data_IF_546680759029
#
_entry.id   IF_546680759029
#
_cell.length_a   1.000
_cell.length_b   1.000
_cell.length_c   1.000
_cell.angle_alpha   90.00
_cell.angle_beta   90.00
_cell.angle_gamma   90.00
#
_symmetry.space_group_name_H-M   'P 1'
#
loop_
_entity.id
_entity.type
_entity.pdbx_description
1 polymer ?
#
# COMPACT_ATOMS: atom_id res chain seq x y z
N UNK A 1 -30.19 25.66 0.22
CA UNK A 1 -28.34 25.88 -0.30
C UNK A 1 -28.38 25.08 -1.80
N UNK A 2 -27.17 24.95 -2.08
CA UNK A 2 -26.80 24.32 -3.22
C UNK A 2 -26.94 23.06 -3.11
N UNK A 3 -27.57 22.63 -4.91
CA UNK A 3 -27.09 21.10 -4.97
C UNK A 3 -25.50 20.61 -5.34
N UNK A 4 -25.43 19.53 -4.53
CA UNK A 4 -24.13 19.80 -4.59
C UNK A 4 -24.00 18.24 -5.57
N UNK A 5 -23.55 18.01 -6.77
CA UNK A 5 -23.41 17.10 -7.83
C UNK A 5 -21.47 16.94 -7.77
N UNK A 6 -21.00 15.92 -6.92
CA UNK A 6 -19.89 15.84 -6.45
C UNK A 6 -19.52 13.95 -7.26
N UNK A 7 -18.77 13.85 -7.49
CA UNK A 7 -17.44 12.77 -7.99
C UNK A 7 -17.08 11.84 -6.83
N UNK A 8 -17.55 10.71 -6.12
CA UNK A 8 -17.01 9.90 -5.58
C UNK A 8 -16.15 8.72 -5.72
N UNK A 9 -15.25 8.32 -5.28
CA UNK A 9 -14.34 7.57 -5.78
C UNK A 9 -14.44 6.84 -4.25
N UNK A 10 -14.16 5.33 -4.06
CA UNK A 10 -14.34 4.32 -3.22
C UNK A 10 -12.60 3.76 -3.36
N UNK A 11 -11.86 3.86 -2.79
CA UNK A 11 -10.38 3.52 -2.35
C UNK A 11 -10.13 2.87 -1.26
N UNK A 12 -10.38 1.35 -1.35
CA UNK A 12 -9.98 0.24 -0.49
C UNK A 12 -8.67 0.29 -0.10
N UNK A 13 -8.47 -0.19 1.30
CA UNK A 13 -7.45 -0.40 1.58
C UNK A 13 -7.40 -2.29 1.42
N UNK A 14 -5.58 -2.80 2.00
CA UNK A 14 -5.85 -3.98 1.40
C UNK A 14 -6.26 -5.21 1.63
N UNK A 15 -7.46 -4.82 2.63
CA UNK A 15 -8.03 -6.16 2.90
C UNK A 15 -9.54 -5.74 2.85
N UNK A 16 -9.68 -4.37 2.30
CA UNK A 16 -10.89 -4.23 1.77
C UNK A 16 -11.88 -4.99 0.38
N UNK A 17 -12.75 -4.89 0.65
CA UNK A 17 -13.83 -5.67 -0.89
C UNK A 17 -13.60 -5.14 -1.73
N UNK A 18 -13.98 -5.54 -2.71
CA UNK A 18 -13.32 -4.75 -4.39
C UNK A 18 -14.90 -4.10 -4.69
N UNK A 19 -15.95 -4.01 -3.84
CA UNK A 19 -17.10 -2.84 -3.79
C UNK A 19 -17.77 -2.75 -2.40
N UNK A 20 -18.29 -1.50 -2.16
CA UNK A 20 -19.22 -1.56 -0.80
C UNK A 20 -20.55 -1.16 -1.40
N UNK A 21 -21.73 -1.40 -0.87
CA UNK A 21 -22.66 -0.48 -0.15
C UNK A 21 -23.13 0.35 0.43
N UNK A 22 -22.88 1.85 0.60
CA UNK A 22 -23.32 2.88 0.69
C UNK A 22 -24.59 3.72 1.07
N UNK A 23 -25.30 4.25 1.80
CA UNK A 23 -26.08 5.14 1.52
C UNK A 23 -27.06 4.72 -0.10
N UNK A 24 -27.46 3.12 0.05
CA UNK A 24 -28.23 3.05 -1.01
C UNK A 24 -27.40 2.71 -2.49
N UNK A 25 -25.83 3.36 -2.58
CA UNK A 25 -25.21 3.30 -3.52
C UNK A 25 -23.93 2.68 -3.38
N UNK A 26 -23.98 1.29 -4.65
CA UNK A 26 -22.54 0.35 -4.63
C UNK A 26 -21.52 1.49 -5.74
N UNK A 27 -20.37 1.34 -4.74
CA UNK A 27 -19.46 2.06 -5.15
C UNK A 27 -17.99 0.50 -5.83
N UNK A 28 -17.85 0.77 -6.79
CA UNK A 28 -16.87 -0.11 -7.25
C UNK A 28 -15.22 -0.01 -6.96
N UNK A 29 -14.26 -0.32 -6.20
CA UNK A 29 -12.81 0.18 -6.41
C UNK A 29 -12.31 0.83 -7.17
N UNK A 30 -12.02 2.10 -7.21
CA UNK A 30 -11.60 3.03 -7.62
C UNK A 30 -12.38 3.22 -9.39
N UNK A 31 -13.44 3.34 -8.83
CA UNK A 31 -14.58 3.74 -10.24
C UNK A 31 -14.82 4.73 -9.76
N UNK A 32 -14.99 6.03 -10.01
CA UNK A 32 -15.69 7.30 -10.06
C UNK A 32 -17.28 7.19 -10.22
N UNK A 33 -17.84 7.62 -9.12
CA UNK A 33 -19.21 7.54 -9.04
C UNK A 33 -19.87 9.05 -8.91
N UNK A 34 -20.88 9.45 -9.61
CA UNK A 34 -21.17 11.27 -9.60
C UNK A 34 -22.58 11.01 -8.60
N UNK A 35 -22.68 11.23 -7.56
CA UNK A 35 -23.53 11.53 -6.58
C UNK A 35 -24.13 13.31 -6.42
N UNK A 36 -25.28 12.95 -6.53
CA UNK A 36 -26.41 14.35 -6.41
C UNK A 36 -26.70 14.38 -5.19
N UNK A 37 -26.64 15.31 -4.20
CA UNK A 37 -26.81 15.16 -2.66
C UNK A 37 -27.71 17.03 -3.14
N UNK A 38 -29.27 16.85 -2.03
CA UNK A 38 -29.73 18.05 -1.95
C UNK A 38 -30.02 18.05 -0.53
N UNK A 39 -29.21 18.68 0.48
CA UNK A 39 -29.80 18.91 1.90
C UNK A 39 -31.01 19.10 2.00
N UNK A 40 -31.71 19.77 0.97
CA UNK A 40 -33.52 20.67 1.15
C UNK A 40 -34.33 19.53 0.45
N UNK A 41 -33.82 18.67 0.12
CA UNK A 41 -34.53 17.64 -1.32
C UNK A 41 -35.36 16.54 -0.84
N UNK A 42 -35.56 15.44 -1.57
CA UNK A 42 -36.32 14.45 -1.03
C UNK A 42 -35.50 13.25 0.11
N UNK A 43 -36.07 12.63 0.89
CA UNK A 43 -35.01 11.81 1.40
C UNK A 43 -33.88 10.93 1.09
N UNK A 44 -34.26 10.43 -0.36
CA UNK A 44 -32.61 10.32 -1.10
C UNK A 44 -31.90 10.93 -1.36
N UNK A 45 -32.36 12.27 -1.73
CA UNK A 45 -31.13 13.45 -1.83
C UNK A 45 -30.69 14.06 -0.75
N UNK A 46 -31.10 14.27 0.65
CA UNK A 46 -30.46 14.63 1.73
C UNK A 46 -29.60 13.39 2.23
N UNK A 47 -30.02 11.99 2.04
CA UNK A 47 -28.83 10.88 2.39
C UNK A 47 -27.41 10.82 1.68
N UNK A 48 -27.56 11.71 0.03
CA UNK A 48 -26.72 11.66 -0.92
C UNK A 48 -25.78 12.72 -0.05
N UNK A 49 -26.42 13.84 -0.15
CA UNK A 49 -25.90 15.35 0.73
C UNK A 49 -24.80 14.97 1.77
N UNK A 50 -25.60 14.08 3.05
CA UNK A 50 -24.80 13.48 3.93
C UNK A 50 -23.57 12.06 3.82
N UNK A 51 -23.79 11.60 2.66
CA UNK A 51 -23.13 10.43 1.77
C UNK A 51 -21.66 11.47 1.66
N UNK A 52 -21.73 12.75 0.54
CA UNK A 52 -20.89 13.45 0.16
C UNK A 52 -20.26 14.36 1.27
N UNK A 53 -21.02 14.85 2.32
CA UNK A 53 -19.79 15.04 3.62
C UNK A 53 -19.13 14.43 4.02
N UNK A 54 -19.66 12.83 4.63
CA UNK A 54 -18.86 12.08 5.27
C UNK A 54 -17.70 11.51 4.58
N UNK A 55 -18.07 11.14 3.23
CA UNK A 55 -16.95 10.80 2.28
C UNK A 55 -15.70 11.80 2.16
N UNK A 56 -16.07 12.92 2.63
CA UNK A 56 -14.66 13.91 2.59
C UNK A 56 -14.02 13.69 3.85
N UNK A 57 -14.66 12.92 4.43
CA UNK A 57 -13.76 12.67 5.81
C UNK A 57 -13.30 11.21 6.01
N UNK A 58 -13.43 10.44 5.00
CA UNK A 58 -13.61 8.83 5.36
C UNK A 58 -12.12 8.62 4.82
N UNK A 59 -10.69 8.11 4.68
CA UNK A 59 -10.14 7.84 4.52
C UNK A 59 -10.45 6.97 3.51
N UNK A 60 -11.12 5.85 3.08
CA UNK A 60 -11.34 5.06 1.98
C UNK A 60 -12.31 5.69 0.94
N UNK A 61 -12.86 6.92 0.83
CA UNK A 61 -13.71 8.03 -0.26
C UNK A 61 -13.13 9.34 -0.70
N UNK A 62 -12.57 9.74 -1.84
CA UNK A 62 -12.39 10.36 -2.52
C UNK A 62 -13.35 11.49 -3.06
N UNK A 63 -13.51 12.41 -3.00
CA UNK A 63 -13.88 13.49 -3.61
C UNK A 63 -14.01 14.83 -4.53
N UNK A 64 -14.37 14.42 -6.13
CA UNK A 64 -14.03 15.80 -6.89
C UNK A 64 -13.43 15.61 -7.96
N UNK A 65 -13.63 16.40 -9.24
CA UNK A 65 -13.52 16.22 -10.51
C UNK A 65 -11.89 16.01 -10.36
N UNK A 66 -11.31 15.08 -11.05
CA UNK A 66 -9.90 14.48 -11.52
C UNK A 66 -8.95 13.91 -10.23
N UNK A 67 -10.00 13.05 -9.47
CA UNK A 67 -9.59 11.93 -8.68
C UNK A 67 -9.70 10.60 -9.44
N UNK A 68 -8.84 11.01 -10.18
CA UNK A 68 -8.10 9.55 -10.84
C UNK A 68 -7.49 9.12 -9.48
N UNK A 69 -8.11 8.10 -8.89
CA UNK A 69 -7.52 6.92 -7.97
C UNK A 69 -6.74 6.17 -9.15
N UNK A 70 -5.26 7.07 -8.54
CA UNK A 70 -4.42 6.00 -9.44
C UNK A 70 -4.57 4.39 -8.09
N UNK A 71 -4.65 3.58 -9.14
CA UNK A 71 -4.92 2.42 -9.00
C UNK A 71 -3.84 1.99 -8.27
N UNK A 72 -3.80 1.78 -6.44
CA UNK A 72 -3.16 1.14 -6.22
C UNK A 72 -2.93 -0.13 -6.84
N UNK A 73 -1.73 -0.64 -7.82
CA UNK A 73 -1.73 -1.09 -9.14
C UNK A 73 -1.98 -2.59 -8.29
N UNK A 74 -3.36 -3.23 -7.70
CA UNK A 74 -4.11 -4.62 -7.74
C UNK A 74 -2.73 -5.84 -7.78
N UNK A 75 -2.17 -5.58 -6.48
CA UNK A 75 -0.69 -6.75 -6.47
C UNK A 75 -0.60 -7.36 -7.23
N UNK A 76 0.07 -6.82 -8.72
CA UNK A 76 0.56 -7.23 -9.37
C UNK A 76 1.70 -7.69 -8.78
N UNK A 77 1.80 -8.52 -8.73
CA UNK A 77 3.20 -9.70 -8.21
C UNK A 77 4.23 -9.46 -9.05
N UNK A 78 5.12 -8.68 -8.53
CA UNK A 78 6.14 -8.00 -10.36
C UNK A 78 6.83 -9.35 -10.96
N UNK A 79 6.27 -8.95 -12.04
CA UNK A 79 7.20 -10.10 -13.31
C UNK A 79 8.33 -9.57 -13.84
N UNK A 80 9.37 -8.78 -13.44
CA UNK A 80 10.62 -8.33 -14.29
C UNK A 80 11.14 -7.75 -13.13
N UNK A 81 12.41 -7.97 -12.56
CA UNK A 81 13.17 -7.21 -11.32
C UNK A 81 13.20 -4.84 -11.71
N UNK A 82 12.89 -4.55 -12.48
CA UNK A 82 12.11 -3.39 -12.32
C UNK A 82 10.89 -3.23 -11.51
N UNK A 83 9.84 -4.17 -11.50
CA UNK A 83 8.58 -4.12 -10.89
C UNK A 83 9.12 -4.17 -9.59
N UNK A 84 9.86 -6.11 -9.56
CA UNK A 84 10.21 -6.02 -8.13
C UNK A 84 11.02 -5.15 -6.97
N UNK A 85 11.73 -3.93 -7.82
CA UNK A 85 12.32 -2.57 -7.32
C UNK A 85 11.24 -1.76 -6.61
N UNK A 86 10.00 -1.78 -7.67
CA UNK A 86 9.04 -1.00 -7.42
C UNK A 86 8.30 -1.37 -6.48
N UNK A 87 7.65 -2.70 -6.08
CA UNK A 87 7.36 -3.73 -5.25
C UNK A 87 7.91 -3.75 -3.87
N UNK A 88 9.18 -3.52 -3.63
CA UNK A 88 10.22 -3.51 -2.65
C UNK A 88 10.20 -2.11 -2.23
N UNK A 89 10.34 -1.19 -3.11
CA UNK A 89 10.06 0.33 -2.45
C UNK A 89 8.93 0.56 -1.48
N UNK A 90 7.46 0.40 -2.55
CA UNK A 90 6.05 0.21 -1.90
C UNK A 90 5.97 -0.39 -0.19
N UNK A 91 6.16 -2.08 0.05
CA UNK A 91 6.41 -2.42 1.07
C UNK A 91 7.19 -1.89 2.10
N UNK A 92 8.30 -1.46 1.74
CA UNK A 92 9.02 -0.67 2.44
C UNK A 92 8.60 0.55 3.39
N UNK A 93 7.66 1.07 2.77
CA UNK A 93 7.01 2.45 3.07
C UNK A 93 5.93 2.46 3.38
N UNK A 94 4.92 1.06 3.50
CA UNK A 94 3.67 0.90 3.74
C UNK A 94 4.00 -0.11 5.37
N UNK A 95 4.37 -1.04 5.52
CA UNK A 95 4.89 -1.85 6.10
C UNK A 95 5.58 -1.43 7.50
N UNK A 96 5.67 -1.22 8.76
CA UNK A 96 6.31 -0.93 10.24
C UNK A 96 6.92 -2.20 10.28
N UNK A 97 8.47 -2.22 10.82
CA UNK A 97 9.11 -2.95 10.97
C UNK A 97 9.52 -2.43 12.55
N UNK A 98 9.46 -3.45 13.42
CA UNK A 98 10.02 -3.50 14.78
C UNK A 98 10.87 -3.49 15.23
N UNK A 99 11.69 -4.34 14.47
CA UNK A 99 12.84 -5.39 14.43
C UNK A 99 13.35 -5.32 13.73
N UNK A 100 15.01 -5.86 13.52
CA UNK A 100 15.54 -6.35 12.41
C UNK A 100 15.35 -7.80 11.66
N UNK A 101 14.40 -8.54 12.51
CA UNK A 101 14.09 -10.14 12.32
C UNK A 101 12.83 -9.49 11.49
N UNK A 102 12.02 -8.97 11.49
CA UNK A 102 10.88 -8.25 11.05
C UNK A 102 11.30 -7.93 9.30
N UNK A 103 12.02 -6.78 8.95
CA UNK A 103 12.72 -6.68 7.81
C UNK A 103 13.07 -7.78 7.19
N UNK A 104 14.49 -8.89 8.00
CA UNK A 104 14.94 -9.72 7.15
C UNK A 104 13.86 -10.39 6.77
N UNK A 105 13.01 -11.12 7.59
CA UNK A 105 12.36 -11.69 7.39
C UNK A 105 11.23 -11.62 6.58
N UNK A 106 10.28 -10.04 6.34
CA UNK A 106 9.72 -10.10 4.95
C UNK A 106 10.81 -9.83 3.76
N UNK A 107 12.09 -9.63 3.74
CA UNK A 107 12.93 -9.40 2.47
C UNK A 107 12.94 -11.54 2.55
N UNK A 108 13.35 -12.12 3.11
CA UNK A 108 13.74 -13.44 2.83
C UNK A 108 12.12 -14.17 2.30
N UNK A 109 11.11 -13.51 2.50
CA UNK A 109 9.96 -14.54 1.96
C UNK A 109 9.79 -13.94 0.61
N UNK A 110 10.24 -13.18 -0.17
CA UNK A 110 10.22 -12.52 -1.67
C UNK A 110 11.60 -13.34 -2.35
N UNK A 111 11.93 -14.45 -1.73
CA UNK A 111 13.37 -15.01 -2.02
C UNK A 111 12.79 -15.84 -3.80
N UNK A 112 11.36 -16.56 -3.58
CA UNK A 112 10.90 -17.04 -5.04
C UNK A 112 10.31 -16.06 -6.04
N UNK A 113 9.64 -14.75 -5.30
CA UNK A 113 9.73 -13.85 -6.15
C UNK A 113 10.70 -13.13 -6.61
N UNK A 114 11.85 -12.70 -6.17
CA UNK A 114 13.41 -12.33 -7.08
C UNK A 114 13.39 -13.22 -7.61
N UNK A 115 13.89 -14.73 -7.74
CA UNK A 115 14.31 -15.27 -8.49
C UNK A 115 13.11 -15.61 -9.74
N UNK A 116 11.58 -15.10 -9.23
CA UNK A 116 10.60 -15.38 -10.73
C UNK A 116 10.89 -14.23 -11.17
N UNK A 117 11.17 -13.17 -11.03
CA UNK A 117 11.70 -11.90 -11.84
C UNK A 117 12.70 -11.73 -12.04
N UNK A 118 14.19 -12.36 -11.76
CA UNK A 118 15.00 -12.24 -12.68
C UNK A 118 15.94 -11.42 -11.77
N UNK A 119 15.52 -11.02 -10.30
CA UNK A 119 16.30 -10.00 -9.73
C UNK A 119 18.00 -10.18 -10.05
N UNK A 120 18.60 -9.45 -10.41
CA UNK A 120 20.50 -9.19 -10.64
C UNK A 120 20.92 -8.63 -9.28
N UNK A 121 22.10 -9.16 -9.45
CA UNK A 121 23.11 -8.15 -8.77
C UNK A 121 23.23 -6.60 -8.30
N UNK A 122 23.12 -6.26 -9.60
CA UNK A 122 22.49 -5.00 -9.92
C UNK A 122 21.11 -4.41 -9.50
N UNK A 123 20.33 -4.95 -9.03
CA UNK A 123 18.88 -4.66 -8.84
C UNK A 123 19.12 -5.43 -7.43
N UNK A 124 19.67 -5.93 -6.60
CA UNK A 124 20.39 -5.98 -5.20
C UNK A 124 21.15 -4.83 -4.92
N UNK A 125 22.01 -3.98 -5.51
CA UNK A 125 23.01 -2.97 -4.74
C UNK A 125 21.89 -1.68 -4.33
N UNK A 126 20.90 -1.90 -5.83
CA UNK A 126 19.83 -0.67 -6.04
C UNK A 126 18.68 -1.10 -4.69
N UNK A 127 18.80 -1.85 -4.22
CA UNK A 127 17.79 -2.57 -3.13
C UNK A 127 18.14 -2.39 -1.62
N UNK A 128 20.08 -2.55 -1.83
CA UNK A 128 20.61 -2.75 -0.24
C UNK A 128 20.47 -0.82 -0.33
N UNK A 129 20.59 0.11 -0.98
CA UNK A 129 20.28 1.55 -0.84
C UNK A 129 19.85 1.87 0.01
N UNK A 130 18.71 1.44 -0.19
CA UNK A 130 17.80 1.52 0.68
C UNK A 130 17.25 1.12 2.16
N UNK A 131 17.85 -0.80 1.91
CA UNK A 131 17.40 -1.28 2.75
C UNK A 131 18.17 -1.45 3.74
N UNK A 132 19.91 -1.17 3.65
CA UNK A 132 20.78 -1.20 4.68
C UNK A 132 20.29 -0.35 5.74
N UNK A 133 20.27 0.81 4.92
CA UNK A 133 20.04 2.28 6.40
C UNK A 133 18.88 2.26 7.18
N UNK A 134 17.78 1.33 6.95
CA UNK A 134 16.59 0.90 7.25
C UNK A 134 17.44 -0.28 8.37
N UNK A 135 17.90 -1.52 7.87
CA UNK A 135 18.24 -2.12 8.97
C UNK A 135 19.34 -2.19 10.03
N UNK A 136 20.03 -0.80 9.60
CA UNK A 136 21.14 0.06 10.61
C UNK A 136 20.24 1.11 11.40
N UNK A 137 19.31 1.52 11.66
CA UNK A 137 18.63 2.24 12.15
C UNK A 137 17.69 1.27 13.22
N UNK A 138 17.22 0.13 12.78
CA UNK A 138 16.29 -0.92 13.37
C UNK A 138 17.44 -1.37 14.62
N UNK A 139 18.75 -1.79 13.75
CA UNK A 139 19.83 -3.11 14.78
C UNK A 139 20.25 -1.77 15.99
N UNK A 140 20.28 -0.43 15.73
CA UNK A 140 20.74 0.66 16.54
C UNK A 140 19.67 0.83 17.94
N UNK A 141 18.54 0.80 17.00
CA UNK A 141 16.96 0.72 18.20
C UNK A 141 17.08 -0.16 18.88
N UNK A 142 17.27 -1.76 18.30
CA UNK A 142 17.36 -2.30 19.30
C UNK A 142 18.55 -2.71 19.96
N UNK A 143 19.69 -1.97 20.07
CA UNK A 143 21.13 -2.64 20.68
C UNK A 143 21.85 -3.70 19.87
N UNK A 144 21.56 -4.62 18.89
CA UNK A 144 21.87 -5.25 18.11
C UNK A 144 23.19 -5.59 17.72
N UNK A 145 24.15 -6.26 17.94
CA UNK A 145 25.58 -6.22 17.25
C UNK A 145 24.97 -7.02 15.63
N UNK A 146 26.37 -6.15 15.53
CA UNK A 146 26.62 -7.15 13.75
C UNK A 146 26.69 -8.59 13.41
N UNK A 147 27.27 -9.64 14.72
CA UNK A 147 27.40 -10.80 14.91
C UNK A 147 25.88 -11.40 14.98
N UNK A 148 24.52 -10.45 15.61
CA UNK A 148 23.65 -10.97 15.98
C UNK A 148 22.44 -10.62 14.64
N UNK A 149 23.23 -9.50 13.94
CA UNK A 149 22.41 -9.26 12.50
C UNK A 149 22.75 -10.50 11.64
N UNK A 150 24.27 -10.49 11.35
CA UNK A 150 24.36 -12.01 10.29
C UNK A 150 23.72 -13.61 11.12
N UNK A 151 23.36 -13.57 12.35
CA UNK A 151 22.64 -14.61 12.84
C UNK A 151 21.19 -14.92 12.05
N UNK A 152 20.38 -13.41 12.42
CA UNK A 152 19.26 -13.58 11.93
C UNK A 152 18.95 -13.93 10.62
N UNK A 153 19.83 -13.15 9.60
CA UNK A 153 20.02 -13.71 8.09
C UNK A 153 20.67 -15.24 7.85
N UNK A 154 21.48 -15.47 8.26
CA UNK A 154 21.33 -17.07 8.45
C UNK A 154 20.46 -18.02 8.93
N UNK A 155 19.58 -17.19 9.55
CA UNK A 155 18.02 -18.02 9.96
C UNK A 155 17.08 -17.41 9.16
N UNK A 156 17.00 -16.93 8.68
CA UNK A 156 15.91 -17.09 7.31
C UNK A 156 16.70 -17.22 5.80
N UNK A 157 17.56 -18.06 5.79
CA UNK A 157 18.41 -19.09 4.61
C UNK A 157 18.94 -18.22 4.13
N UNK A 158 20.38 -17.15 4.34
CA UNK A 158 20.69 -16.51 3.49
C UNK A 158 22.13 -16.85 4.37
N UNK A 159 23.01 -17.39 3.38
CA UNK A 159 24.47 -18.28 3.87
C UNK A 159 25.44 -17.39 3.69
N UNK A 160 25.55 -16.21 2.82
CA UNK A 160 25.70 -15.09 2.77
C UNK A 160 25.19 -14.06 2.08
N UNK A 161 25.52 -12.98 2.94
CA UNK A 161 24.63 -11.29 2.53
C UNK A 161 24.39 -11.26 0.88
N UNK A 162 23.38 -10.61 0.80
CA UNK A 162 23.34 -10.46 -0.55
C UNK A 162 24.49 -9.33 -1.47
N UNK A 163 25.76 -8.98 -1.05
CA UNK A 163 26.75 -8.44 -1.39
C UNK A 163 27.98 -8.56 -1.27
#
# INVERSE_FOLDING_TARGET
MAKLAEIITYVPGQHDPSHVKWCGHTFQANVAKEIKGDPDGTSSEKLNAQLIESARNNPHFVVGEGAKATRASRDKMPKDAKGYRAYFVNWLKEETFETPEDLIGRFARDRELQAKCDVGPDDFAQIGELFDPRLHELAKACDLAEAQIAAVWVNHGYNQLPW
#
